data_IF_995054502859
#
_entry.id   IF_995054502859
#
_cell.length_a   1.000
_cell.length_b   1.000
_cell.length_c   1.000
_cell.angle_alpha   90.00
_cell.angle_beta   90.00
_cell.angle_gamma   90.00
#
_symmetry.space_group_name_H-M   'P 1'
#
loop_
_entity.id
_entity.type
_entity.pdbx_description
1 polymer ?
#
# COMPACT_ATOMS: atom_id res chain seq x y z
N UNK A 1 6.16 -48.26 48.89
CA UNK A 1 5.80 -48.56 47.99
C UNK A 1 4.15 -49.21 48.34
N UNK A 2 2.92 -48.47 47.91
CA UNK A 2 1.97 -48.84 47.74
C UNK A 2 1.31 -47.82 46.60
N UNK A 3 0.01 -48.13 45.26
CA UNK A 3 -0.81 -47.60 44.97
C UNK A 3 -2.00 -46.90 45.50
N UNK A 4 -1.99 -45.47 45.28
CA UNK A 4 -3.04 -44.85 45.76
C UNK A 4 -3.70 -43.91 44.32
N UNK A 5 -5.06 -44.37 44.32
CA UNK A 5 -6.40 -43.78 43.39
C UNK A 5 -7.04 -42.89 44.24
N UNK A 6 -7.48 -41.69 43.55
CA UNK A 6 -8.20 -40.71 44.06
C UNK A 6 -8.26 -39.75 42.88
N UNK A 7 -9.37 -39.17 42.06
CA UNK A 7 -10.66 -39.53 42.81
C UNK A 7 -11.43 -38.40 41.79
N UNK A 8 -12.12 -38.46 41.02
CA UNK A 8 -12.98 -37.55 39.71
C UNK A 8 -14.36 -37.04 41.14
N UNK A 9 -14.56 -35.58 41.10
CA UNK A 9 -15.92 -35.46 41.57
C UNK A 9 -16.61 -34.81 40.34
N UNK A 10 -18.05 -34.55 40.25
CA UNK A 10 -18.81 -33.96 39.55
C UNK A 10 -19.40 -32.95 40.07
N UNK A 11 -19.17 -31.60 40.09
CA UNK A 11 -20.11 -30.51 40.66
C UNK A 11 -20.78 -29.87 39.07
N UNK A 12 -22.23 -30.01 39.51
CA UNK A 12 -23.18 -29.88 38.84
C UNK A 12 -24.00 -28.14 39.67
N UNK A 13 -23.67 -27.15 39.04
CA UNK A 13 -24.61 -26.12 39.61
C UNK A 13 -25.00 -25.35 38.69
N UNK A 14 -26.76 -25.65 38.81
CA UNK A 14 -27.53 -24.48 37.91
C UNK A 14 -27.30 -22.95 38.50
N UNK A 15 -27.24 -22.30 37.91
CA UNK A 15 -28.08 -21.05 38.33
C UNK A 15 -28.53 -20.08 37.13
N UNK A 16 -29.72 -20.25 36.86
CA UNK A 16 -30.17 -19.47 35.93
C UNK A 16 -30.15 -17.90 36.34
N UNK A 17 -29.70 -16.95 35.64
CA UNK A 17 -30.33 -15.27 36.16
C UNK A 17 -30.16 -14.68 34.59
N UNK A 18 -31.12 -14.43 33.90
CA UNK A 18 -31.82 -13.61 33.49
C UNK A 18 -31.24 -11.94 33.61
N UNK A 19 -30.53 -11.24 32.97
CA UNK A 19 -29.84 -10.06 33.66
C UNK A 19 -29.57 -9.12 32.03
N UNK A 20 -30.69 -8.89 31.53
CA UNK A 20 -30.28 -7.15 31.08
C UNK A 20 -29.80 -6.45 29.66
N UNK A 21 -29.87 -6.79 28.57
CA UNK A 21 -28.74 -5.96 27.63
C UNK A 21 -28.54 -4.67 28.09
N UNK A 22 -27.35 -3.82 28.30
CA UNK A 22 -26.76 -2.52 27.82
C UNK A 22 -25.89 -2.33 27.15
N UNK A 23 -26.37 -1.87 25.37
CA UNK A 23 -26.13 -1.57 24.40
C UNK A 23 -25.54 -0.09 24.33
N UNK A 24 -24.09 -0.09 24.66
CA UNK A 24 -23.44 1.40 24.56
C UNK A 24 -23.06 1.48 23.35
N UNK A 25 -24.07 2.30 22.82
CA UNK A 25 -23.52 2.86 21.45
C UNK A 25 -22.32 3.52 21.34
N UNK A 26 -21.28 3.15 20.85
CA UNK A 26 -20.03 4.33 20.70
C UNK A 26 -20.83 4.92 19.07
N UNK A 27 -20.46 6.02 19.56
CA UNK A 27 -21.10 7.34 17.90
C UNK A 27 -20.42 7.22 17.20
N UNK A 28 -20.13 6.34 15.77
CA UNK A 28 -18.97 7.00 14.51
C UNK A 28 -20.42 7.81 13.88
N UNK A 29 -19.83 9.44 14.26
CA UNK A 29 -20.69 10.42 13.03
C UNK A 29 -20.66 10.04 11.64
N UNK A 30 -21.97 10.08 11.31
CA UNK A 30 -22.52 9.54 9.89
C UNK A 30 -23.06 10.80 9.97
N UNK A 31 -22.74 11.24 8.95
CA UNK A 31 -23.43 13.27 8.58
C UNK A 31 -24.26 12.91 6.98
N UNK A 32 -25.29 12.45 7.46
CA UNK A 32 -26.39 12.49 6.45
C UNK A 32 -27.12 13.81 5.97
N UNK A 33 -26.83 14.49 4.60
CA UNK A 33 -27.67 15.86 4.32
C UNK A 33 -28.62 14.94 4.03
N UNK A 34 -29.77 15.84 4.64
CA UNK A 34 -31.70 15.82 4.18
C UNK A 34 -31.83 16.81 3.68
N UNK A 35 -32.48 17.23 2.56
CA UNK A 35 -32.51 18.30 1.90
C UNK A 35 -33.95 18.99 2.82
N UNK A 36 -33.83 20.17 3.19
CA UNK A 36 -35.37 21.09 3.63
C UNK A 36 -35.29 22.47 3.26
N UNK A 37 -36.12 22.48 2.95
CA UNK A 37 -36.34 24.12 1.63
C UNK A 37 -36.64 25.20 2.94
N UNK A 38 -36.62 26.37 2.87
CA UNK A 38 -37.61 27.65 2.83
C UNK A 38 -37.02 28.14 4.37
N UNK A 39 -36.79 29.98 4.72
CA UNK A 39 -37.00 30.50 5.41
C UNK A 39 -35.88 32.27 5.99
N UNK A 40 -35.71 32.62 5.40
CA UNK A 40 -35.59 33.81 5.54
C UNK A 40 -35.05 34.17 7.09
N UNK A 41 -33.85 35.00 7.33
CA UNK A 41 -33.63 36.04 8.46
C UNK A 41 -32.31 36.91 7.88
N UNK A 42 -32.12 38.31 8.06
CA UNK A 42 -31.07 39.26 7.82
C UNK A 42 -29.64 39.29 8.32
N UNK A 43 -28.95 39.83 7.80
CA UNK A 43 -27.93 41.10 8.77
C UNK A 43 -27.29 39.79 9.37
N UNK A 44 -25.80 39.47 8.65
CA UNK A 44 -24.42 40.10 9.21
C UNK A 44 -23.49 40.20 8.08
N UNK A 45 -23.35 41.19 7.26
CA UNK A 45 -22.07 41.36 6.20
C UNK A 45 -21.15 42.37 7.00
N UNK A 46 -19.76 41.54 6.87
CA UNK A 46 -18.37 42.57 6.41
C UNK A 46 -17.21 41.75 6.42
N UNK A 47 -16.52 41.49 5.40
CA UNK A 47 -15.01 41.34 5.38
C UNK A 47 -15.02 39.93 5.09
N UNK A 48 -14.65 40.25 3.64
CA UNK A 48 -14.16 39.26 2.74
C UNK A 48 -13.57 40.25 1.62
N UNK A 49 -12.63 40.27 1.08
CA UNK A 49 -11.67 41.02 0.11
C UNK A 49 -11.30 40.26 -0.52
N UNK A 50 -11.05 40.48 -1.82
CA UNK A 50 -11.01 40.27 -3.15
C UNK A 50 -9.91 39.17 -3.37
N UNK A 51 -10.44 38.02 -3.82
CA UNK A 51 -9.32 37.23 -4.74
C UNK A 51 -9.78 37.23 -6.41
N UNK A 52 -9.22 37.36 -7.17
CA UNK A 52 -9.38 37.47 -8.70
C UNK A 52 -10.20 36.50 -9.54
N UNK A 53 -11.19 36.23 -9.61
CA UNK A 53 -11.85 35.31 -10.09
C UNK A 53 -11.04 35.30 -12.00
N UNK A 54 -10.66 34.09 -12.37
CA UNK A 54 -10.38 33.54 -13.30
C UNK A 54 -11.59 33.19 -14.44
N UNK A 55 -11.59 33.76 -15.38
CA UNK A 55 -12.79 33.40 -16.41
C UNK A 55 -13.11 32.30 -17.19
N UNK A 56 -14.17 31.70 -16.87
CA UNK A 56 -14.74 30.06 -17.34
C UNK A 56 -14.88 29.78 -18.77
N UNK A 57 -13.69 30.35 -19.61
CA UNK A 57 -13.84 30.26 -21.15
C UNK A 57 -12.84 29.21 -22.11
N UNK A 58 -11.68 28.89 -21.03
CA UNK A 58 -10.61 27.90 -21.55
C UNK A 58 -10.96 26.40 -21.11
N UNK A 59 -11.62 26.24 -20.38
CA UNK A 59 -12.12 24.43 -19.91
C UNK A 59 -12.33 24.02 -21.28
N UNK A 60 -12.88 24.27 -22.22
CA UNK A 60 -13.41 23.02 -23.34
C UNK A 60 -12.30 22.82 -24.83
N UNK A 61 -10.73 22.81 -24.04
CA UNK A 61 -9.58 22.90 -25.01
C UNK A 61 -8.64 22.12 -24.69
N UNK A 62 -8.66 21.30 -23.56
CA UNK A 62 -7.46 20.73 -23.11
C UNK A 62 -7.93 18.96 -23.49
N UNK A 63 -7.01 18.70 -24.79
CA UNK A 63 -7.36 17.88 -25.14
C UNK A 63 -6.48 16.90 -24.06
N UNK A 64 -6.66 15.38 -23.73
CA UNK A 64 -6.35 14.69 -22.76
C UNK A 64 -4.49 14.24 -23.39
N UNK A 65 -3.99 14.51 -22.46
CA UNK A 65 -2.90 14.55 -22.88
C UNK A 65 -2.27 13.01 -23.99
N UNK A 66 -1.55 13.75 -25.07
CA UNK A 66 -1.00 12.21 -25.86
C UNK A 66 -0.27 10.99 -24.56
N UNK A 67 -0.12 9.73 -25.11
CA UNK A 67 0.05 8.74 -24.44
C UNK A 67 1.84 8.67 -24.18
N UNK A 68 2.48 9.34 -25.15
CA UNK A 68 3.88 9.78 -25.23
C UNK A 68 4.26 11.06 -24.14
N UNK A 69 3.71 11.77 -23.68
CA UNK A 69 3.83 12.75 -22.40
C UNK A 69 3.62 12.34 -21.14
N UNK A 70 3.11 11.23 -20.63
CA UNK A 70 3.03 10.39 -19.66
C UNK A 70 4.67 9.64 -19.41
N UNK A 71 5.44 9.32 -20.51
CA UNK A 71 6.59 8.58 -20.15
C UNK A 71 7.58 9.36 -20.61
N UNK A 72 7.47 11.06 -20.98
CA UNK A 72 8.43 12.07 -21.16
C UNK A 72 8.96 12.41 -19.84
N UNK A 73 9.69 11.63 -19.05
CA UNK A 73 10.75 12.28 -17.90
C UNK A 73 11.88 12.30 -19.10
N UNK A 74 12.67 13.22 -18.99
CA UNK A 74 13.65 13.43 -19.77
C UNK A 74 15.21 12.34 -18.99
N UNK A 75 15.26 11.45 -19.65
CA UNK A 75 16.30 10.29 -19.23
C UNK A 75 17.58 11.43 -19.29
N UNK A 76 18.02 11.90 -18.33
CA UNK A 76 19.42 12.37 -18.74
C UNK A 76 20.28 10.80 -18.79
N UNK A 77 20.96 11.33 -19.93
CA UNK A 77 22.05 10.50 -20.50
C UNK A 77 22.75 10.40 -19.52
N UNK A 78 23.25 9.36 -18.43
CA UNK A 78 24.43 8.98 -17.55
C UNK A 78 25.33 8.85 -18.60
N UNK A 79 26.38 9.93 -19.29
CA UNK A 79 27.61 9.46 -19.43
C UNK A 79 28.46 9.15 -18.29
N UNK A 80 29.19 7.80 -18.41
CA UNK A 80 30.00 7.07 -17.61
C UNK A 80 30.22 7.90 -16.34
N UNK A 81 30.12 7.81 -15.28
CA UNK A 81 30.79 8.72 -14.21
C UNK A 81 31.74 7.46 -13.44
N UNK A 82 33.11 8.17 -13.61
CA UNK A 82 34.30 7.38 -13.02
C UNK A 82 33.34 7.19 -11.56
N UNK A 83 34.11 6.12 -10.93
CA UNK A 83 33.74 5.60 -9.47
C UNK A 83 34.78 6.53 -8.59
N UNK A 84 34.48 7.66 -8.64
CA UNK A 84 35.30 8.12 -7.03
C UNK A 84 34.48 7.74 -5.82
N UNK A 85 35.13 6.68 -5.02
CA UNK A 85 34.55 6.23 -4.13
C UNK A 85 34.08 7.43 -3.02
N UNK A 86 33.10 7.49 -2.85
CA UNK A 86 32.11 8.63 -1.88
C UNK A 86 31.61 7.78 -0.80
N UNK A 87 32.17 7.71 0.11
CA UNK A 87 31.65 7.67 1.50
C UNK A 87 30.56 7.65 1.85
N UNK A 88 29.26 8.20 1.50
CA UNK A 88 28.33 8.33 1.81
C UNK A 88 27.57 7.71 2.46
N UNK A 89 27.25 7.60 3.71
CA UNK A 89 26.16 6.96 4.45
C UNK A 89 24.91 7.83 5.26
N UNK A 90 24.30 7.79 4.21
CA UNK A 90 22.71 8.62 4.09
C UNK A 90 21.57 7.62 3.65
N UNK A 91 20.45 7.86 4.14
CA UNK A 91 18.90 7.12 3.58
C UNK A 91 19.13 7.33 2.62
N UNK A 92 19.13 6.32 1.01
CA UNK A 92 19.13 6.27 -0.04
C UNK A 92 17.56 5.27 -0.18
N UNK A 93 16.39 5.94 0.08
CA UNK A 93 15.23 5.61 -0.87
C UNK A 93 15.82 6.17 -2.79
N UNK A 94 16.19 4.55 -3.26
CA UNK A 94 16.39 4.47 -4.63
C UNK A 94 14.75 4.89 -5.21
N UNK A 95 14.77 6.51 -5.11
CA UNK A 95 13.31 6.51 -5.39
C UNK A 95 12.18 5.65 -6.65
N UNK A 96 12.60 4.91 -7.46
CA UNK A 96 12.18 3.66 -7.75
C UNK A 96 13.05 2.91 -8.17
N UNK A 97 12.94 1.42 -8.03
CA UNK A 97 13.12 0.83 -9.66
C UNK A 97 12.34 0.52 -10.11
N UNK A 98 11.79 1.81 -11.59
CA UNK A 98 11.14 1.72 -12.69
C UNK A 98 11.59 0.89 -13.39
N UNK A 99 11.16 0.03 -13.90
CA UNK A 99 11.64 -1.12 -14.50
C UNK A 99 10.42 -0.18 -16.05
N UNK A 100 11.73 0.99 -16.05
CA UNK A 100 11.70 1.40 -17.50
C UNK A 100 12.45 0.98 -18.39
N UNK A 101 11.69 -0.30 -18.99
CA UNK A 101 11.96 -1.16 -20.14
C UNK A 101 11.03 -0.50 -20.84
N UNK A 102 11.53 0.97 -21.55
CA UNK A 102 10.52 1.72 -22.94
C UNK A 102 11.00 0.23 -23.97
N UNK A 103 10.36 -0.21 -24.14
CA UNK A 103 9.93 -1.15 -25.11
C UNK A 103 8.67 -1.43 -25.47
N UNK A 104 7.99 -1.10 -26.79
CA UNK A 104 7.04 -1.45 -27.76
C UNK A 104 6.40 -2.81 -26.83
N UNK A 105 4.75 -2.37 -27.26
CA UNK A 105 3.62 -3.19 -26.59
C UNK A 105 3.68 -5.16 -26.76
N UNK A 106 4.94 -5.53 -27.90
CA UNK A 106 5.58 -7.13 -27.86
C UNK A 106 5.87 -7.90 -26.88
N UNK A 107 5.80 -8.31 -25.97
CA UNK A 107 5.44 -9.76 -25.78
C UNK A 107 5.30 -9.96 -24.05
N UNK A 108 4.57 -10.74 -23.83
CA UNK A 108 4.33 -11.18 -22.52
C UNK A 108 5.48 -11.80 -21.68
N UNK A 109 6.06 -11.41 -20.79
CA UNK A 109 6.91 -12.32 -19.70
C UNK A 109 6.42 -12.92 -18.79
N UNK A 110 6.69 -13.96 -18.46
CA UNK A 110 6.15 -15.33 -17.60
C UNK A 110 7.24 -14.53 -16.19
N UNK A 111 8.23 -14.32 -16.61
CA UNK A 111 9.34 -13.96 -15.50
C UNK A 111 9.96 -12.64 -16.14
N UNK A 112 10.13 -11.60 -14.61
CA UNK A 112 10.87 -10.46 -14.92
C UNK A 112 11.98 -10.76 -13.87
N UNK A 113 13.60 -10.79 -13.95
CA UNK A 113 14.66 -10.20 -13.03
C UNK A 113 15.32 -9.44 -13.70
N UNK A 114 15.79 -8.32 -12.39
CA UNK A 114 16.35 -7.15 -12.53
C UNK A 114 17.76 -7.56 -11.29
N UNK A 115 18.61 -7.10 -11.39
CA UNK A 115 19.72 -6.74 -10.34
C UNK A 115 19.74 -5.62 -9.61
N UNK A 116 19.30 -5.10 -8.34
CA UNK A 116 19.40 -3.54 -7.85
C UNK A 116 20.55 -3.75 -6.73
N UNK A 117 21.31 -2.45 -6.44
CA UNK A 117 22.21 -2.39 -5.83
C UNK A 117 21.52 -1.90 -4.53
N UNK A 118 21.67 -2.28 -3.47
CA UNK A 118 21.07 -1.79 -2.14
C UNK A 118 22.12 -1.08 -1.22
N UNK A 119 21.26 0.20 -0.93
CA UNK A 119 22.11 1.13 -0.05
C UNK A 119 23.26 -0.22 1.20
N UNK A 120 24.44 0.66 1.26
CA UNK A 120 25.50 -0.41 1.90
C UNK A 120 25.05 -0.41 3.47
N UNK A 121 24.75 -1.31 4.21
CA UNK A 121 24.60 -1.40 5.47
C UNK A 121 23.03 -1.70 5.34
N UNK A 122 22.00 -1.86 4.27
CA UNK A 122 20.82 -1.85 4.61
C UNK A 122 20.35 -3.74 5.24
N UNK A 123 19.74 -3.43 6.73
CA UNK A 123 19.39 -4.67 7.34
C UNK A 123 18.18 -5.21 6.19
N UNK A 124 17.35 -4.69 5.60
CA UNK A 124 16.24 -5.27 5.44
C UNK A 124 15.78 -4.33 3.84
N UNK A 125 15.35 -4.92 3.17
CA UNK A 125 14.48 -4.27 2.14
C UNK A 125 12.86 -4.38 1.85
N UNK A 126 12.19 -3.18 2.07
CA UNK A 126 10.94 -3.78 1.98
C UNK A 126 10.82 -3.07 0.26
N UNK A 127 9.96 -4.02 -0.38
CA UNK A 127 9.24 -3.93 -1.68
C UNK A 127 7.75 -3.50 -1.31
N UNK A 128 7.38 -2.61 -2.53
CA UNK A 128 6.20 -1.98 -2.82
C UNK A 128 5.99 -2.23 -4.17
N UNK A 129 4.64 -2.97 -4.37
CA UNK A 129 4.08 -2.78 -6.00
C UNK A 129 3.56 -1.49 -6.35
N UNK A 130 4.44 -0.38 -7.01
CA UNK A 130 3.71 0.96 -7.47
C UNK A 130 3.18 0.89 -8.45
N UNK A 131 3.38 0.12 -9.85
CA UNK A 131 2.53 -0.32 -10.71
C UNK A 131 2.63 -1.75 -11.15
N UNK A 132 1.17 -1.75 -11.92
CA UNK A 132 1.54 -3.39 -11.84
C UNK A 132 -0.09 -3.28 -13.25
N UNK A 133 0.69 -3.83 -14.36
CA UNK A 133 -0.17 -4.53 -15.53
C UNK A 133 0.01 -5.69 -15.66
N UNK A 134 -1.15 -6.60 -15.88
CA UNK A 134 -1.38 -7.90 -16.37
C UNK A 134 -1.57 -7.59 -17.67
N UNK A 135 -1.28 -8.87 -18.61
CA UNK A 135 -2.13 -8.85 -19.77
C UNK A 135 -3.49 -9.82 -19.71
N UNK A 136 -4.11 -9.27 -21.19
CA UNK A 136 -5.42 -9.98 -21.11
C UNK A 136 -5.61 -11.71 -20.90
N UNK A 137 -6.18 -12.26 -19.85
CA UNK A 137 -6.40 -13.39 -19.64
C UNK A 137 -6.88 -14.42 -20.73
N UNK A 138 -6.02 -15.47 -21.31
CA UNK A 138 -6.46 -16.33 -21.74
C UNK A 138 -8.16 -17.36 -21.74
N UNK A 139 -8.89 -16.55 -22.18
CA UNK A 139 -10.44 -17.85 -21.87
C UNK A 139 -10.26 -18.92 -21.92
N UNK A 140 -10.93 -19.57 -20.72
CA UNK A 140 -10.98 -21.34 -20.35
C UNK A 140 -9.43 -21.96 -19.96
N UNK A 141 -8.92 -21.50 -19.56
CA UNK A 141 -7.65 -21.71 -18.44
C UNK A 141 -8.15 -22.14 -16.87
N UNK A 142 -7.96 -23.04 -17.24
CA UNK A 142 -8.39 -23.91 -15.21
C UNK A 142 -6.86 -23.10 -14.42
N UNK A 143 -5.88 -22.71 -15.30
CA UNK A 143 -4.46 -22.40 -13.94
C UNK A 143 -5.10 -21.49 -13.02
N UNK A 144 -4.71 -21.10 -11.94
CA UNK A 144 -4.63 -20.23 -10.91
C UNK A 144 -3.76 -18.75 -11.64
N UNK A 145 -4.44 -17.30 -11.11
CA UNK A 145 -3.25 -16.23 -11.26
C UNK A 145 -2.71 -16.67 -10.62
N UNK A 146 -1.55 -16.15 -11.17
CA UNK A 146 -0.08 -16.08 -9.45
C UNK A 146 0.43 -14.96 -9.96
N UNK A 147 0.75 -14.43 -9.41
CA UNK A 147 1.83 -13.12 -9.11
C UNK A 147 3.07 -13.43 -8.30
N UNK A 148 3.99 -12.95 -8.32
CA UNK A 148 4.77 -12.88 -7.23
C UNK A 148 6.22 -12.56 -7.19
N UNK A 149 6.67 -11.74 -6.46
CA UNK A 149 7.67 -10.71 -6.42
C UNK A 149 8.57 -11.68 -5.66
N UNK A 150 9.74 -11.88 -5.64
CA UNK A 150 10.49 -12.47 -5.00
C UNK A 150 12.09 -11.43 -4.75
N UNK A 151 12.76 -10.87 -3.47
CA UNK A 151 14.11 -10.74 -3.61
C UNK A 151 14.94 -11.82 -3.20
N UNK A 152 16.21 -11.97 -3.30
CA UNK A 152 17.06 -12.69 -3.52
C UNK A 152 18.12 -12.26 -3.12
N UNK A 153 19.16 -12.27 -2.07
CA UNK A 153 20.20 -11.33 -1.75
C UNK A 153 21.70 -11.95 -2.65
N UNK A 154 22.19 -11.22 -3.25
CA UNK A 154 23.06 -11.59 -3.94
C UNK A 154 24.44 -11.62 -3.14
N UNK A 155 24.38 -10.48 -3.25
CA UNK A 155 25.88 -9.96 -2.03
C UNK A 155 25.31 -8.64 -1.36
N UNK A 156 25.95 -8.03 0.07
CA UNK A 156 25.47 -7.34 1.26
C UNK A 156 24.85 -6.08 0.32
N UNK A 157 25.39 -5.79 -0.91
CA UNK A 157 24.75 -4.52 -1.01
C UNK A 157 24.08 -4.68 -2.63
N UNK A 158 23.91 -5.92 -2.69
CA UNK A 158 22.87 -6.48 -4.43
C UNK A 158 21.89 -7.09 -4.04
N UNK A 159 21.24 -6.89 -4.46
CA UNK A 159 19.29 -7.86 -4.39
C UNK A 159 19.25 -8.09 -6.22
N UNK A 160 18.79 -9.46 -6.07
CA UNK A 160 18.25 -10.02 -7.38
C UNK A 160 16.34 -9.58 -7.07
N UNK A 161 15.70 -8.66 -7.66
CA UNK A 161 14.61 -8.78 -7.82
C UNK A 161 13.66 -9.84 -9.24
N UNK A 162 12.75 -10.68 -8.20
CA UNK A 162 12.26 -11.78 -9.72
C UNK A 162 10.84 -11.17 -9.67
N UNK A 163 10.00 -10.81 -10.98
CA UNK A 163 8.91 -10.93 -10.83
C UNK A 163 8.15 -11.82 -11.35
N UNK A 164 7.17 -12.49 -11.51
CA UNK A 164 7.29 -13.98 -11.93
C UNK A 164 5.33 -13.85 -11.60
N UNK A 165 4.71 -13.98 -13.02
CA UNK A 165 3.49 -14.54 -13.38
C UNK A 165 3.27 -15.89 -13.96
N UNK A 166 2.44 -16.01 -14.25
CA UNK A 166 2.30 -17.77 -15.10
C UNK A 166 1.91 -16.89 -16.15
N UNK A 167 2.20 -18.31 -16.96
CA UNK A 167 1.74 -18.25 -18.39
C UNK A 167 0.36 -17.61 -19.08
N UNK A 168 -0.78 -17.75 -18.34
CA UNK A 168 -1.96 -17.29 -18.59
C UNK A 168 -1.60 -15.39 -18.29
N UNK A 169 -1.22 -15.04 -18.10
CA UNK A 169 -0.92 -13.55 -17.75
C UNK A 169 0.36 -13.11 -17.73
N UNK A 170 0.81 -12.69 -18.96
CA UNK A 170 1.82 -11.80 -19.18
C UNK A 170 1.98 -10.93 -18.07
N UNK A 171 3.28 -10.31 -17.50
CA UNK A 171 3.66 -9.31 -17.18
C UNK A 171 3.70 -8.12 -18.53
N UNK A 172 2.85 -7.02 -18.30
CA UNK A 172 2.81 -5.94 -19.52
C UNK A 172 3.41 -4.83 -19.03
N UNK A 173 3.72 -4.44 -17.74
CA UNK A 173 4.42 -3.31 -16.92
C UNK A 173 4.63 -3.63 -15.27
N UNK A 174 5.54 -3.44 -15.09
CA UNK A 174 5.22 -3.11 -13.50
C UNK A 174 6.59 -2.26 -12.54
N UNK A 175 6.25 -1.39 -11.47
CA UNK A 175 7.34 -0.85 -11.04
C UNK A 175 6.75 -1.14 -9.67
N UNK A 176 7.96 -1.56 -9.01
CA UNK A 176 8.63 -1.74 -7.70
C UNK A 176 9.02 -0.71 -6.98
N UNK A 177 8.50 -0.02 -5.94
CA UNK A 177 9.34 0.45 -5.23
C UNK A 177 10.23 -0.19 -4.30
N UNK A 178 11.35 0.38 -3.82
CA UNK A 178 12.26 -0.50 -2.33
C UNK A 178 12.66 0.52 -2.04
N UNK A 179 12.55 0.39 -0.08
CA UNK A 179 12.52 0.81 0.60
C UNK A 179 14.07 0.17 1.51
N UNK A 180 15.08 0.86 1.21
CA UNK A 180 16.25 -0.19 2.58
C UNK A 180 15.98 0.73 3.58
N UNK A 181 15.77 -0.34 4.96
CA UNK A 181 16.33 0.34 6.34
C UNK A 181 17.40 -0.19 6.93
N UNK A 182 18.27 0.79 7.09
CA UNK A 182 19.50 0.49 7.34
C UNK A 182 19.86 0.02 8.54
N UNK A 183 21.03 -0.53 8.71
CA UNK A 183 21.40 -1.67 9.82
C UNK A 183 21.08 -0.81 11.55
N UNK A 184 21.48 0.57 11.54
CA UNK A 184 21.67 1.25 12.56
C UNK A 184 19.89 2.04 12.54
N UNK A 185 18.90 1.71 12.01
CA UNK A 185 17.68 2.39 12.32
C UNK A 185 17.27 0.95 13.28
N UNK A 186 17.38 1.05 14.18
CA UNK A 186 17.06 -0.10 15.34
C UNK A 186 15.37 0.07 15.56
N UNK A 187 14.44 1.17 15.09
CA UNK A 187 13.49 2.10 15.53
C UNK A 187 12.06 1.28 14.87
N UNK A 188 12.89 1.09 13.41
CA UNK A 188 12.19 0.49 12.04
C UNK A 188 12.16 -1.61 12.15
N UNK A 189 10.82 -1.38 12.82
CA UNK A 189 10.80 -3.73 12.13
C UNK A 189 10.26 -3.68 11.09
N UNK A 190 10.71 -4.62 10.61
CA UNK A 190 9.75 -5.20 9.26
C UNK A 190 10.02 -6.76 8.95
N UNK A 191 8.93 -7.26 8.41
CA UNK A 191 9.35 -8.49 8.06
C UNK A 191 8.32 -9.21 6.70
N UNK A 192 7.70 -10.16 6.69
CA UNK A 192 6.43 -10.85 5.92
C UNK A 192 5.67 -11.50 6.66
N UNK A 193 4.53 -11.00 6.18
CA UNK A 193 2.97 -12.09 6.25
C UNK A 193 2.88 -12.98 5.65
N UNK A 194 2.65 -14.28 5.92
CA UNK A 194 2.40 -15.18 4.94
C UNK A 194 0.41 -15.98 5.54
N UNK A 195 0.03 -15.74 4.50
CA UNK A 195 -1.54 -16.14 4.90
C UNK A 195 -1.76 -17.25 3.68
N UNK A 196 -0.91 -18.63 4.34
CA UNK A 196 -1.34 -20.05 3.43
C UNK A 196 -3.07 -19.85 2.98
N UNK A 197 -2.97 -20.78 2.06
CA UNK A 197 -4.17 -21.19 1.46
C UNK A 197 -5.12 -21.98 2.25
N UNK A 198 -6.48 -21.12 2.38
CA UNK A 198 -7.21 -21.86 3.06
C UNK A 198 -8.72 -21.71 2.31
N UNK A 199 -9.43 -22.83 2.58
CA UNK A 199 -10.47 -23.43 1.61
C UNK A 199 -11.42 -22.30 1.34
N UNK A 200 -12.37 -21.89 0.85
CA UNK A 200 -13.47 -21.37 0.43
C UNK A 200 -14.15 -20.39 1.53
N UNK A 201 -14.52 -19.15 1.51
CA UNK A 201 -15.22 -18.54 1.90
C UNK A 201 -14.71 -18.64 3.59
N UNK A 202 -13.78 -18.77 4.25
CA UNK A 202 -13.35 -18.44 5.29
C UNK A 202 -12.42 -16.64 5.23
N UNK A 203 -13.59 -15.90 5.91
CA UNK A 203 -13.36 -14.60 6.30
C UNK A 203 -12.30 -14.92 8.06
N UNK A 204 -10.82 -15.31 7.19
CA UNK A 204 -9.37 -15.49 8.03
C UNK A 204 -9.66 -14.29 8.99
N UNK A 205 -10.57 -14.44 10.36
CA UNK A 205 -9.99 -13.48 11.42
C UNK A 205 -8.98 -14.06 12.26
N UNK A 206 -7.19 -14.56 11.73
CA UNK A 206 -6.86 -14.54 12.36
C UNK A 206 -6.68 -14.40 13.77
N UNK A 207 -6.45 -15.53 15.15
CA UNK A 207 -6.58 -15.27 16.18
C UNK A 207 -7.90 -14.84 17.04
N UNK A 208 -7.90 -15.06 18.13
CA UNK A 208 -8.78 -14.29 19.20
C UNK A 208 -8.32 -13.01 18.91
N UNK A 209 -9.13 -12.04 18.90
CA UNK A 209 -8.75 -10.36 19.00
C UNK A 209 -8.21 -9.90 20.10
N UNK A 210 -7.99 -10.65 21.08
CA UNK A 210 -6.79 -10.33 22.22
C UNK A 210 -5.32 -11.12 22.06
N UNK A 211 -5.15 -11.74 21.10
CA UNK A 211 -3.09 -11.83 20.56
C UNK A 211 -2.90 -11.47 19.34
N UNK A 212 -1.89 -10.94 19.70
CA UNK A 212 -0.58 -10.33 18.19
C UNK A 212 -0.94 -11.75 17.35
N UNK A 213 -0.88 -11.60 16.01
CA UNK A 213 -0.08 -12.85 15.57
C UNK A 213 1.46 -12.41 14.90
N UNK A 214 1.99 -10.85 15.01
CA UNK A 214 2.88 -11.10 14.36
C UNK A 214 3.83 -10.50 16.09
N UNK A 215 4.80 -10.91 16.45
CA UNK A 215 5.20 -10.36 16.80
C UNK A 215 6.67 -9.44 16.65
N UNK A 216 6.65 -8.30 17.57
CA UNK A 216 8.01 -7.49 17.12
C UNK A 216 9.09 -8.34 18.16
N UNK A 217 10.23 -8.06 17.09
CA UNK A 217 11.31 -8.39 17.70
C UNK A 217 11.68 -7.62 18.90
N UNK A 218 11.32 -6.41 18.71
CA UNK A 218 11.67 -5.77 20.25
C UNK A 218 10.12 -4.75 20.66
N UNK A 219 9.91 -4.58 21.61
CA UNK A 219 8.37 -3.78 22.23
C UNK A 219 9.06 -2.58 21.81
N UNK A 220 7.77 -1.42 21.29
CA UNK A 220 7.64 -0.40 21.29
C UNK A 220 7.21 0.60 22.53
N UNK A 221 7.76 1.63 22.55
CA UNK A 221 7.12 2.14 23.83
C UNK A 221 6.08 2.61 23.87
N UNK A 222 5.37 3.00 22.67
CA UNK A 222 3.66 2.97 22.50
C UNK A 222 3.53 2.00 21.09
N UNK A 223 2.15 1.76 20.85
CA UNK A 223 2.18 1.03 19.92
C UNK A 223 1.98 2.01 18.23
N UNK A 224 3.29 0.74 17.26
CA UNK A 224 3.63 1.82 16.34
C UNK A 224 2.41 1.76 15.35
N UNK A 225 2.83 2.76 14.35
CA UNK A 225 1.75 2.88 13.13
C UNK A 225 2.23 1.35 11.92
N UNK A 226 1.34 0.89 11.81
CA UNK A 226 1.74 -0.38 10.64
C UNK A 226 1.73 -0.18 9.12
N UNK A 227 2.32 -0.41 8.62
CA UNK A 227 2.69 -0.11 6.98
C UNK A 227 2.55 -1.62 6.60
N UNK A 228 1.13 -2.04 5.27
CA UNK A 228 1.61 -3.30 4.84
C UNK A 228 1.60 -2.90 3.09
N UNK A 229 2.09 -3.50 2.52
CA UNK A 229 2.18 -4.21 1.16
C UNK A 229 1.95 -5.08 0.89
N UNK A 230 1.45 -5.50 -0.34
CA UNK A 230 1.23 -6.34 -1.47
C UNK A 230 2.71 -7.20 -2.06
N UNK A 231 2.93 -7.92 -1.74
CA UNK A 231 4.54 -8.71 -2.39
C UNK A 231 3.93 -10.02 -3.09
N UNK A 232 2.96 -10.62 -2.59
CA UNK A 232 2.33 -12.09 -3.39
C UNK A 232 1.07 -11.98 -3.81
N UNK A 233 0.49 -12.46 -4.80
CA UNK A 233 -0.60 -12.93 -4.40
C UNK A 233 -1.01 -13.85 -5.63
N UNK A 234 -1.97 -14.88 -5.23
CA UNK A 234 -2.56 -16.00 -6.36
C UNK A 234 -3.88 -15.95 -6.16
N UNK A 235 -4.83 -15.92 -7.25
CA UNK A 235 -6.49 -15.87 -7.55
C UNK A 235 -6.81 -17.30 -7.97
N UNK A 236 -7.37 -18.10 -7.88
CA UNK A 236 -8.33 -18.80 -8.95
C UNK A 236 -8.89 -18.28 -10.15
N UNK A 237 -8.97 -18.89 -11.07
CA UNK A 237 -9.25 -18.58 -12.71
C UNK A 237 -10.18 -18.22 -12.72
N UNK A 238 -11.09 -17.20 -13.28
CA UNK A 238 -12.28 -16.58 -13.46
C UNK A 238 -12.85 -15.98 -12.15
N UNK A 239 -12.25 -15.16 -11.62
CA UNK A 239 -12.32 -14.94 -9.78
C UNK A 239 -12.14 -13.16 -9.37
N UNK A 240 -13.55 -12.44 -8.86
CA UNK A 240 -12.93 -11.15 -8.93
C UNK A 240 -11.51 -11.10 -8.44
N UNK A 241 -10.77 -9.92 -8.63
CA UNK A 241 -9.79 -9.58 -8.03
C UNK A 241 -9.64 -8.66 -6.62
N UNK A 242 -10.41 -8.84 -6.24
CA UNK A 242 -10.52 -7.94 -4.53
C UNK A 242 -9.63 -8.87 -3.79
N UNK A 243 -8.56 -7.92 -3.31
CA UNK A 243 -7.73 -8.07 -2.36
C UNK A 243 -7.23 -7.29 -1.18
N UNK A 244 -7.04 -6.79 -0.46
CA UNK A 244 -6.88 -5.85 0.63
C UNK A 244 -6.28 -6.25 1.87
N UNK A 245 -5.08 -6.24 2.25
CA UNK A 245 -4.49 -6.20 3.62
C UNK A 245 -4.76 -5.21 4.25
N UNK A 246 -5.22 -5.19 5.69
CA UNK A 246 -6.01 -4.50 6.74
C UNK A 246 -4.84 -4.80 7.87
N UNK A 247 -4.65 -3.41 8.47
CA UNK A 247 -4.52 -3.74 10.44
C UNK A 247 -5.82 -4.10 10.88
N UNK A 248 -5.72 -4.97 11.61
CA UNK A 248 -6.93 -4.93 12.71
C UNK A 248 -6.90 -4.73 14.15
N UNK A 249 -5.57 -4.64 14.51
CA UNK A 249 -5.10 -4.18 16.09
C UNK A 249 -3.98 -4.02 15.81
N UNK A 250 -3.11 -2.90 16.45
CA UNK A 250 -1.61 -3.11 17.27
C UNK A 250 -1.54 -2.42 18.71
N UNK A 251 -0.53 -3.30 19.17
CA UNK A 251 -0.04 -2.77 20.45
C UNK A 251 1.42 -2.44 20.60
N UNK A 252 1.84 -2.27 21.68
CA UNK A 252 3.34 -2.17 21.94
C UNK A 252 4.07 -3.69 21.40
N UNK A 253 3.92 -4.74 21.44
CA UNK A 253 4.51 -6.02 21.37
C UNK A 253 4.35 -6.34 20.16
N UNK A 254 3.40 -6.07 19.14
CA UNK A 254 2.74 -6.95 18.11
C UNK A 254 1.70 -6.21 17.75
N UNK A 255 1.13 -7.20 16.07
CA UNK A 255 -0.12 -6.70 15.73
C UNK A 255 -1.06 -8.00 15.13
N UNK A 256 -1.97 -7.65 14.66
CA UNK A 256 -2.53 -8.60 13.94
C UNK A 256 -3.08 -7.95 12.55
N UNK A 257 -3.09 -8.61 11.89
CA UNK A 257 -3.16 -8.27 10.13
C UNK A 257 -4.42 -9.01 9.83
N UNK A 258 -5.02 -8.44 8.79
CA UNK A 258 -6.15 -9.29 7.85
C UNK A 258 -6.25 -9.10 6.29
N UNK A 259 -6.28 -10.27 5.93
CA UNK A 259 -5.79 -10.09 4.37
C UNK A 259 -7.47 -10.36 4.05
N UNK A 260 -8.52 -9.24 3.36
CA UNK A 260 -9.69 -9.63 2.86
C UNK A 260 -9.88 -10.12 1.43
N UNK A 261 -10.81 -10.49 0.93
CA UNK A 261 -11.07 -10.97 -0.41
C UNK A 261 -12.77 -10.75 -0.27
N UNK A 262 -12.96 -10.60 -1.73
CA UNK A 262 -14.17 -10.46 -2.05
C UNK A 262 -14.75 -11.60 -3.08
N UNK A 263 -15.19 -12.22 -2.75
CA UNK A 263 -15.69 -13.77 -4.17
C UNK A 263 -14.54 -14.74 -3.07
N UNK A 264 -14.27 -15.74 -4.60
CA UNK A 264 -13.99 -17.25 -4.11
C UNK A 264 -12.17 -16.98 -3.74
N UNK A 265 -11.58 -18.32 -3.04
CA UNK A 265 -10.48 -17.59 -2.14
C UNK A 265 -9.42 -17.32 -2.63
N UNK A 266 -8.17 -16.84 -2.18
CA UNK A 266 -7.30 -16.29 -2.91
C UNK A 266 -6.36 -17.73 -2.23
N UNK A 267 -5.63 -18.15 -3.44
CA UNK A 267 -4.61 -19.58 -3.18
C UNK A 267 -3.22 -19.29 -2.09
N UNK A 268 -2.97 -17.82 -2.19
CA UNK A 268 -1.50 -17.57 -1.47
C UNK A 268 -1.90 -16.02 -1.93
N UNK A 269 -1.75 -15.25 -0.47
CA UNK A 269 -1.31 -14.03 -0.14
C UNK A 269 -0.18 -13.57 0.53
N UNK A 270 0.40 -12.65 0.42
CA UNK A 270 1.89 -12.38 1.26
C UNK A 270 2.23 -10.65 1.16
N UNK A 271 2.00 -10.09 2.39
CA UNK A 271 2.50 -8.75 2.51
C UNK A 271 4.10 -8.47 3.12
N UNK A 272 4.29 -7.52 2.65
CA UNK A 272 5.09 -7.02 3.96
C UNK A 272 5.32 -6.31 4.77
N UNK A 273 5.71 -6.00 5.80
CA UNK A 273 5.33 -5.28 6.69
C UNK A 273 6.18 -3.91 7.45
N UNK A 274 5.70 -2.99 7.80
CA UNK A 274 7.19 -1.86 8.10
C UNK A 274 6.16 -1.49 9.70
N UNK A 275 6.65 -1.34 10.62
CA UNK A 275 6.69 -1.10 11.71
C UNK A 275 7.39 0.07 12.23
N UNK A 276 6.32 1.53 12.21
CA UNK A 276 7.33 2.92 12.54
C UNK A 276 6.75 3.26 13.77
N UNK A 277 7.82 3.58 14.44
CA UNK A 277 7.31 4.31 15.68
C UNK A 277 6.77 5.40 15.58
N UNK A 278 5.32 5.46 16.71
CA UNK A 278 4.08 6.65 16.66
C UNK A 278 5.09 8.08 16.71
N UNK A 279 6.07 8.51 17.70
CA UNK A 279 6.54 9.73 18.22
C UNK A 279 7.67 9.96 17.58
N UNK A 280 8.16 8.82 16.55
CA UNK A 280 9.19 9.58 15.59
C UNK A 280 9.17 10.38 14.76
N UNK A 281 10.52 11.86 15.44
CA UNK A 281 10.13 13.31 14.36
C UNK A 281 10.87 12.74 12.82
N UNK A 282 11.27 11.53 12.73
CA UNK A 282 11.79 11.32 10.67
C UNK A 282 10.99 10.43 10.67
N UNK A 283 9.17 10.12 10.66
CA UNK A 283 8.81 9.44 9.91
C UNK A 283 7.19 9.77 10.15
N UNK A 284 6.78 10.29 8.73
CA UNK A 284 4.99 10.40 8.94
C UNK A 284 4.94 9.93 8.10
N UNK A 285 3.57 8.81 8.13
CA UNK A 285 2.92 7.90 7.57
C UNK A 285 1.87 7.85 7.45
N UNK A 286 0.88 7.10 6.55
CA UNK A 286 -0.48 6.82 6.28
C UNK A 286 -0.62 6.25 5.22
N UNK A 287 -2.15 5.87 5.26
CA UNK A 287 -2.85 5.15 4.45
C UNK A 287 -3.62 6.12 3.47
N UNK A 288 -3.96 5.35 2.27
CA UNK A 288 -5.22 6.20 1.20
C UNK A 288 -6.16 5.10 0.50
N UNK A 289 -7.48 5.14 0.47
CA UNK A 289 -7.88 4.73 -0.13
C UNK A 289 -9.51 5.23 -1.09
N UNK A 290 -8.97 4.47 -2.15
CA UNK A 290 -9.85 4.95 -3.53
C UNK A 290 -10.83 3.92 -3.80
N UNK A 291 -12.43 4.42 -4.24
CA UNK A 291 -13.10 3.77 -5.10
C UNK A 291 -14.27 3.86 -5.92
N UNK A 292 -14.13 3.48 -7.02
CA UNK A 292 -14.59 4.13 -8.18
C UNK A 292 -16.33 3.51 -8.60
N UNK A 293 -17.44 4.00 -8.46
CA UNK A 293 -18.26 3.21 -8.63
C UNK A 293 -18.69 3.69 -10.12
N UNK A 294 -19.37 2.40 -10.89
CA UNK A 294 -19.87 2.26 -12.17
C UNK A 294 -20.37 2.82 -12.88
N UNK A 295 -21.27 3.68 -12.39
CA UNK A 295 -21.65 5.11 -13.15
C UNK A 295 -20.86 5.98 -13.40
N UNK A 296 -19.43 6.37 -12.59
CA UNK A 296 -19.10 7.13 -13.12
C UNK A 296 -17.39 6.65 -12.76
N UNK A 297 -16.93 6.04 -13.70
CA UNK A 297 -16.19 5.49 -14.00
C UNK A 297 -14.07 6.14 -14.06
N UNK A 298 -14.34 7.08 -13.10
CA UNK A 298 -12.81 7.53 -12.98
C UNK A 298 -11.32 6.93 -13.86
N UNK A 299 -10.89 7.04 -14.04
CA UNK A 299 -10.10 6.24 -14.49
C UNK A 299 -8.55 6.58 -13.55
N UNK A 300 -8.73 7.99 -12.57
CA UNK A 300 -7.73 8.63 -11.88
C UNK A 300 -8.22 9.04 -10.60
N UNK A 301 -7.41 8.75 -9.73
CA UNK A 301 -8.00 9.68 -8.47
C UNK A 301 -6.46 10.44 -7.97
N UNK A 302 -6.47 11.39 -7.69
CA UNK A 302 -5.54 12.56 -7.12
C UNK A 302 -6.02 12.67 -5.77
N UNK A 303 -4.82 12.67 -4.86
CA UNK A 303 -5.27 13.99 -3.55
C UNK A 303 -3.80 14.80 -3.32
N UNK A 304 -4.02 15.40 -2.32
CA UNK A 304 -2.60 15.51 -1.73
C UNK A 304 -2.52 15.03 -0.56
N UNK A 305 -1.68 14.95 0.30
CA UNK A 305 -1.29 14.98 1.96
C UNK A 305 0.15 15.69 2.31
N UNK A 306 -0.98 16.90 3.69
CA UNK A 306 -0.04 17.46 4.46
C UNK A 306 0.68 16.38 5.39
N UNK A 307 1.87 16.62 5.51
CA UNK A 307 2.62 16.18 6.91
C UNK A 307 2.67 17.02 8.44
N UNK A 308 2.49 16.12 9.18
CA UNK A 308 2.12 16.88 10.80
C UNK A 308 3.41 17.92 10.61
N UNK A 309 2.83 19.06 10.92
CA UNK A 309 3.43 20.49 11.15
C UNK A 309 4.64 20.29 11.78
N UNK A 310 5.90 20.74 11.00
CA UNK A 310 7.48 21.28 11.52
C UNK A 310 7.78 19.59 11.28
N UNK A 311 7.21 18.32 11.02
CA UNK A 311 7.99 17.40 11.08
C UNK A 311 9.38 17.52 10.23
N UNK A 312 9.59 18.15 9.20
CA UNK A 312 10.31 17.77 8.31
C UNK A 312 11.07 19.58 8.33
N UNK A 313 12.29 19.52 7.73
CA UNK A 313 12.92 21.18 7.82
C UNK A 313 12.42 21.43 6.33
N UNK A 314 12.51 22.55 5.89
CA UNK A 314 12.00 23.33 4.87
C UNK A 314 12.99 22.97 4.02
N UNK A 315 14.44 23.04 3.92
CA UNK A 315 15.59 22.95 3.21
C UNK A 315 15.62 21.21 3.10
N UNK A 316 15.16 20.40 3.58
CA UNK A 316 15.07 19.11 3.31
C UNK A 316 13.94 18.53 3.86
N UNK A 317 13.35 18.62 2.10
CA UNK A 317 11.93 17.26 1.94
C UNK A 317 12.44 16.35 2.52
N UNK A 318 11.49 15.43 2.87
CA UNK A 318 11.35 13.63 3.11
C UNK A 318 11.69 13.05 1.79
N UNK A 319 11.89 11.86 1.96
CA UNK A 319 11.85 11.08 0.82
C UNK A 319 10.78 10.11 0.72
N UNK A 320 9.65 9.59 0.27
CA UNK A 320 8.39 9.52 0.18
C UNK A 320 8.36 8.11 -0.21
N UNK A 321 7.94 6.94 -0.01
CA UNK A 321 7.67 5.60 -0.30
C UNK A 321 5.90 5.39 -0.19
N UNK A 322 6.05 5.10 -1.13
CA UNK A 322 4.44 4.51 -1.33
C UNK A 322 3.85 2.59 -1.98
N UNK A 323 3.03 2.25 -2.24
CA UNK A 323 2.85 0.94 -2.31
C UNK A 323 1.69 0.57 -2.04
N UNK A 324 0.77 -0.61 -3.03
CA UNK A 324 -0.05 -0.68 -2.70
C UNK A 324 -0.17 -1.92 -1.54
N UNK A 325 -1.99 -1.58 -0.77
CA UNK A 325 -2.05 -2.33 0.20
C UNK A 325 -2.99 -3.24 -0.05
N UNK A 326 -3.73 -2.50 -1.27
CA UNK A 326 -5.05 -3.62 -1.35
C UNK A 326 -5.59 -2.98 -3.12
N UNK A 327 -6.41 -4.17 -3.83
CA UNK A 327 -7.02 -3.59 -5.19
C UNK A 327 -8.41 -4.47 -5.15
N UNK A 328 -9.48 -4.11 -5.92
CA UNK A 328 -10.83 -4.54 -5.84
C UNK A 328 -10.70 -3.99 -7.84
N UNK A 329 -10.75 -5.34 -8.40
CA UNK A 329 -11.00 -5.02 -9.90
C UNK A 329 -11.55 -6.43 -10.64
N UNK A 330 -12.62 -6.40 -11.56
CA UNK A 330 -13.34 -7.32 -12.13
C UNK A 330 -12.06 -7.70 -12.90
N UNK A 331 -12.78 -9.56 -13.06
CA UNK A 331 -11.88 -10.23 -14.28
C UNK A 331 -11.89 -9.85 -15.25
N UNK A 332 -12.42 -9.31 -15.84
CA UNK A 332 -13.61 -9.23 -17.37
C UNK A 332 -12.71 -8.45 -17.83
N UNK A 333 -11.51 -7.94 -17.01
CA UNK A 333 -10.98 -6.82 -17.73
C UNK A 333 -9.42 -7.04 -17.01
N UNK A 334 -7.96 -6.38 -18.29
CA UNK A 334 -7.06 -6.93 -17.53
C UNK A 334 -6.87 -6.00 -16.83
N UNK A 335 -5.58 -6.60 -15.53
CA UNK A 335 -5.70 -5.58 -14.24
C UNK A 335 -4.25 -4.50 -14.62
N UNK A 336 -4.97 -3.46 -14.13
CA UNK A 336 -4.01 -2.36 -14.60
C UNK A 336 -4.14 -1.22 -13.58
N UNK A 337 -3.18 -1.05 -12.60
CA UNK A 337 -3.39 -0.10 -11.09
C UNK A 337 -1.47 0.44 -11.66
N UNK A 338 -1.75 1.56 -10.79
CA UNK A 338 -0.39 2.61 -10.72
C UNK A 338 -0.36 3.54 -9.95
N UNK A 339 0.14 3.89 -9.13
CA UNK A 339 0.33 4.67 -8.02
C UNK A 339 1.50 5.68 -8.16
N UNK A 340 1.80 6.64 -7.99
CA UNK A 340 2.23 7.84 -8.55
C UNK A 340 2.24 8.82 -7.46
N UNK A 341 3.52 9.66 -6.95
CA UNK A 341 3.78 10.56 -5.66
C UNK A 341 4.24 11.74 -6.67
N UNK A 342 3.86 12.81 -6.27
CA UNK A 342 4.08 14.28 -7.34
C UNK A 342 4.19 15.37 -6.19
N UNK A 343 4.66 16.55 -6.68
CA UNK A 343 4.80 18.08 -5.89
C UNK A 343 5.12 17.91 -4.03
N UNK A 344 6.46 16.94 -4.42
CA UNK A 344 7.03 16.62 -3.09
C UNK A 344 7.93 17.70 -2.46
N UNK A 345 7.52 18.30 -1.28
CA UNK A 345 7.67 19.38 -0.36
C UNK A 345 8.12 19.17 1.31
N UNK A 346 8.52 19.80 1.84
CA UNK A 346 8.93 19.58 3.24
C UNK A 346 7.19 19.50 3.91
N UNK A 347 6.28 20.13 3.56
CA UNK A 347 4.68 20.09 4.08
C UNK A 347 3.99 19.11 3.79
N UNK A 348 4.42 18.58 2.59
CA UNK A 348 3.59 17.49 2.09
C UNK A 348 3.55 16.89 0.53
N UNK A 349 3.27 15.89 0.02
CA UNK A 349 3.01 15.41 -1.41
C UNK A 349 1.70 15.60 -1.84
N UNK A 350 1.58 14.96 -3.02
CA UNK A 350 0.49 14.93 -4.34
C UNK A 350 0.52 13.54 -4.68
N UNK A 351 -0.19 12.78 -4.33
CA UNK A 351 -0.09 11.48 -5.22
C UNK A 351 -1.82 11.44 -6.11
N UNK A 352 -1.09 10.19 -7.35
CA UNK A 352 -2.05 9.45 -7.99
C UNK A 352 -2.19 8.33 -8.32
N UNK A 353 -3.47 7.92 -7.96
CA UNK A 353 -3.79 6.19 -8.37
C UNK A 353 -4.60 6.18 -9.41
N UNK A 354 -4.21 5.58 -10.76
CA UNK A 354 -4.81 5.46 -11.76
C UNK A 354 -5.10 4.23 -12.47
N UNK A 355 -5.79 4.17 -13.10
CA UNK A 355 -6.23 2.20 -13.73
C UNK A 355 -6.37 3.17 -15.36
N UNK A 356 -5.74 2.24 -16.10
CA UNK A 356 -5.63 2.64 -17.61
C UNK A 356 -6.57 1.90 -18.94
N UNK A 357 -6.23 2.03 -19.98
CA UNK A 357 -6.89 1.29 -21.51
C UNK A 357 -8.23 0.58 -21.00
N UNK A 358 -8.90 -0.37 -21.59
CA UNK A 358 -9.96 -1.27 -21.67
C UNK A 358 -10.88 -1.44 -20.47
N UNK A 359 -9.89 -1.29 -18.96
CA UNK A 359 -10.55 -1.37 -17.99
C UNK A 359 -11.69 -0.64 -17.35
N UNK A 360 -11.88 0.76 -18.02
CA UNK A 360 -12.57 1.64 -17.76
C UNK A 360 -13.96 1.04 -18.41
N UNK A 361 -14.51 0.70 -18.92
CA UNK A 361 -15.92 0.77 -19.63
C UNK A 361 -16.57 0.23 -18.50
N UNK A 362 -17.85 0.90 -17.66
CA UNK A 362 -18.25 -0.06 -16.95
C UNK A 362 -18.34 -0.57 -15.87
N UNK A 363 -17.00 -0.89 -15.22
CA UNK A 363 -16.33 -1.18 -14.25
C UNK A 363 -16.46 -0.66 -12.79
N UNK A 364 -16.40 -1.12 -11.35
CA UNK A 364 -16.44 -0.96 -10.32
C UNK A 364 -14.61 -1.24 -10.26
N UNK A 365 -13.98 -0.18 -9.62
CA UNK A 365 -12.74 -0.56 -9.26
C UNK A 365 -12.03 -0.02 -7.82
N UNK A 366 -11.13 -0.58 -7.13
CA UNK A 366 -10.76 0.30 -5.75
C UNK A 366 -9.45 0.13 -5.78
N UNK A 367 -8.84 0.98 -5.23
CA UNK A 367 -6.99 0.94 -4.52
C UNK A 367 -6.86 1.31 -2.99
N UNK A 368 -5.76 0.23 -2.25
CA UNK A 368 -5.67 0.84 -1.23
C UNK A 368 -3.74 1.05 -1.54
N UNK A 369 -3.19 1.98 -1.01
CA UNK A 369 -1.91 2.69 -0.74
C UNK A 369 -1.54 2.68 0.49
N UNK A 370 -0.15 2.22 1.15
CA UNK A 370 0.45 2.67 1.89
C UNK A 370 1.74 3.54 2.02
N UNK A 371 1.87 4.65 2.79
CA UNK A 371 2.97 5.65 2.09
C UNK A 371 4.00 5.56 3.77
N UNK A 372 4.72 5.91 3.90
CA UNK A 372 5.79 6.73 4.55
C UNK A 372 6.98 7.82 4.13
N UNK A 373 7.02 9.07 4.64
CA UNK A 373 7.89 10.01 4.53
C UNK A 373 9.40 9.84 5.94
N UNK A 374 10.21 9.77 4.88
CA UNK A 374 11.40 9.61 5.56
C UNK A 374 12.48 10.63 5.51
N UNK A 375 12.54 11.61 7.27
CA UNK A 375 13.75 12.41 6.88
C UNK A 375 14.94 12.11 6.04
N UNK A 376 15.43 13.07 5.13
CA UNK A 376 16.65 12.91 4.86
C UNK A 376 17.48 12.94 6.50
N UNK A 377 18.43 12.01 6.22
CA UNK A 377 19.41 11.85 7.21
C UNK A 377 20.71 12.66 7.43
N UNK A 378 20.53 13.39 6.21
CA UNK A 378 21.94 13.71 5.68
C UNK A 378 22.50 14.46 6.99
N UNK A 379 23.77 14.06 7.16
CA UNK A 379 24.85 14.82 7.47
C UNK A 379 24.71 15.93 7.84
N UNK A 380 24.70 16.58 8.92
CA UNK A 380 25.19 18.50 8.89
C UNK A 380 26.34 18.83 8.18
N UNK A 381 25.62 19.72 7.17
CA UNK A 381 27.09 19.81 6.41
C UNK A 381 27.90 20.56 7.00
N UNK A 382 28.92 20.01 7.50
CA UNK A 382 30.27 20.36 8.18
C UNK A 382 30.88 21.85 7.61
#
# INVERSE_FOLDING_TARGET
MPSANTGKQPMRNDSTTSGEGSSSRSSGTTINLVAGNNGSSAKVATLLAAAPRLSLEDEASLEPPSYDDANSIQSGQLSGRSLAARNDVGFEIDDSLEFDYAFEISNSHDELLTNVVRHPGAKNTVLSLQRLALGSRRVNTQNPMMFKIAAVPLSASQLEVQAKANSEMGIKSIKIGMLDIPDDERDIQSGVIDWPEKGAGATTTWGNLNLPEVFFERAYSMPPEILLFIYSFAFKPNTAHQIKATLLGCNQYGFCAKFTTRGPPVLDAKAMWVAIPKDSPRFDCGMIEVSSKALASKSYFTGSINFTKWKFPKQRPPKVFIGLTGFDQDVTRPFRVSVAVTGQSHEGFSWTIRTWDDALINSTWGASVSWVAIADSGKPAV
#
